data_IF_242777566969
#
_entry.id   IF_242777566969
#
_cell.length_a   1.000
_cell.length_b   1.000
_cell.length_c   1.000
_cell.angle_alpha   90.00
_cell.angle_beta   90.00
_cell.angle_gamma   90.00
#
_symmetry.space_group_name_H-M   'P 1'
#
loop_
_entity.id
_entity.type
_entity.pdbx_description
1 polymer ?
#
# COMPACT_ATOMS: atom_id res chain seq x y z
N UNK A 1 5.59 -8.89 9.98
CA UNK A 1 5.02 -10.66 10.49
C UNK A 1 4.84 -11.56 9.43
N UNK A 2 3.84 -10.75 8.36
CA UNK A 2 3.63 -11.85 7.51
C UNK A 2 4.35 -11.74 6.35
N UNK A 3 5.22 -11.12 6.15
CA UNK A 3 6.60 -10.82 4.95
C UNK A 3 7.68 -11.30 4.86
N UNK A 4 7.94 -11.82 6.34
CA UNK A 4 9.38 -11.34 6.73
C UNK A 4 10.34 -10.34 6.88
N UNK A 5 9.63 -9.27 7.10
CA UNK A 5 10.21 -7.97 6.65
C UNK A 5 10.76 -7.61 7.91
N UNK A 6 11.65 -6.84 7.89
CA UNK A 6 12.62 -5.82 9.11
C UNK A 6 11.90 -4.33 9.16
N UNK A 7 12.20 -4.03 9.94
CA UNK A 7 11.08 -2.57 10.36
C UNK A 7 11.79 -1.32 9.08
N UNK A 8 12.53 -1.47 8.44
CA UNK A 8 12.82 -0.77 7.11
C UNK A 8 12.30 -0.45 6.42
N UNK A 9 12.13 -2.51 6.19
CA UNK A 9 11.10 -2.81 4.51
C UNK A 9 9.89 -2.82 4.93
N UNK A 10 9.71 -2.81 6.15
CA UNK A 10 7.89 -2.54 6.44
C UNK A 10 7.27 -0.60 6.23
N UNK A 11 8.37 -0.49 6.41
CA UNK A 11 8.34 1.34 6.59
C UNK A 11 8.70 1.93 5.11
N UNK A 12 9.32 1.56 4.52
CA UNK A 12 9.46 1.73 2.74
C UNK A 12 8.57 1.24 1.70
N UNK A 13 7.76 0.15 2.14
CA UNK A 13 6.79 -0.60 1.64
C UNK A 13 5.76 0.02 1.15
N UNK A 14 4.96 0.11 0.06
CA UNK A 14 4.47 0.88 -0.84
C UNK A 14 2.96 0.64 -0.27
N UNK A 15 2.27 1.90 0.35
CA UNK A 15 1.07 1.82 1.06
C UNK A 15 -0.33 1.82 -0.36
N UNK A 16 -1.68 1.54 0.07
CA UNK A 16 -2.76 1.41 -0.02
C UNK A 16 -3.97 1.87 0.57
N UNK A 17 -5.09 2.31 0.13
CA UNK A 17 -6.17 2.87 1.86
C UNK A 17 -6.81 2.89 0.47
N UNK A 18 -8.36 2.36 1.35
CA UNK A 18 -9.50 2.08 0.70
C UNK A 18 -10.72 2.37 1.74
N UNK A 19 -11.54 2.93 2.01
CA UNK A 19 -12.62 3.46 3.65
C UNK A 19 -13.93 3.62 2.90
N UNK A 20 -14.25 2.67 2.01
CA UNK A 20 -15.36 2.17 1.80
C UNK A 20 -16.07 3.29 0.81
N UNK A 21 -16.47 4.70 1.40
CA UNK A 21 -16.97 5.60 0.63
C UNK A 21 -15.67 6.52 0.71
N UNK A 22 -15.56 7.47 -0.73
CA UNK A 22 -15.44 6.74 -1.86
C UNK A 22 -15.24 5.17 -1.98
N UNK A 23 -15.64 4.62 -2.68
CA UNK A 23 -15.20 2.75 -3.71
C UNK A 23 -14.41 3.35 -4.03
N UNK A 24 -12.86 3.42 -3.99
CA UNK A 24 -11.91 4.41 -4.79
C UNK A 24 -10.77 3.48 -3.79
N UNK A 25 -9.60 2.59 -4.50
CA UNK A 25 -8.46 2.55 -3.68
C UNK A 25 -7.54 3.76 -3.86
N UNK A 26 -6.81 4.02 -3.54
CA UNK A 26 -5.88 5.02 -3.35
C UNK A 26 -4.20 4.22 -3.24
N UNK A 27 -3.40 4.21 -3.92
CA UNK A 27 -2.04 3.87 -3.99
C UNK A 27 -1.02 4.87 -4.23
N UNK A 28 -0.26 4.69 -3.52
CA UNK A 28 0.95 5.22 -3.75
C UNK A 28 1.69 5.05 -5.10
N UNK A 29 2.68 6.46 -6.19
CA UNK A 29 2.85 6.37 -6.88
C UNK A 29 4.28 5.18 -6.87
N UNK A 30 4.22 4.64 -8.00
CA UNK A 30 5.31 3.21 -8.20
C UNK A 30 5.36 2.14 -7.39
N UNK A 31 4.40 2.41 -6.37
CA UNK A 31 4.27 0.89 -5.07
C UNK A 31 3.30 -0.10 -5.87
N UNK A 32 2.95 -0.12 -6.59
CA UNK A 32 2.51 -1.24 -7.29
C UNK A 32 2.78 -1.46 -9.08
N UNK A 33 2.92 -2.63 -9.67
CA UNK A 33 3.17 -3.06 -10.67
C UNK A 33 1.54 -2.53 -11.36
N UNK A 34 2.31 -2.57 -12.85
CA UNK A 34 1.08 -2.28 -13.59
C UNK A 34 0.37 -3.24 -13.77
N UNK A 35 0.71 -4.57 -13.88
CA UNK A 35 -0.34 -5.90 -13.78
C UNK A 35 -1.29 -6.16 -12.64
N UNK A 36 -0.76 -5.80 -11.67
CA UNK A 36 -1.69 -6.04 -10.39
C UNK A 36 -2.60 -5.00 -10.66
N UNK A 37 -2.27 -3.42 -10.98
CA UNK A 37 -3.20 -2.19 -11.14
C UNK A 37 -4.32 -3.10 -12.53
N UNK A 38 -4.06 -3.49 -12.83
CA UNK A 38 -4.75 -3.94 -13.86
C UNK A 38 -5.64 -4.89 -13.72
N UNK A 39 -5.35 -5.82 -12.96
CA UNK A 39 -5.69 -7.25 -12.16
C UNK A 39 -6.74 -7.04 -11.40
N UNK A 40 -6.87 -5.99 -10.45
CA UNK A 40 -8.23 -5.32 -9.67
C UNK A 40 -9.22 -4.23 -10.35
N UNK A 41 -8.32 -3.48 -11.36
CA UNK A 41 -9.24 -2.77 -11.93
C UNK A 41 -10.72 -3.68 -12.42
N UNK A 42 -9.87 -5.05 -13.14
CA UNK A 42 -10.68 -5.91 -13.58
C UNK A 42 -11.66 -6.93 -13.10
N UNK A 43 -10.80 -6.53 -11.79
CA UNK A 43 -12.07 -7.17 -10.69
C UNK A 43 -13.26 -6.27 -10.10
N UNK A 44 -13.03 -4.88 -10.53
CA UNK A 44 -14.26 -3.81 -10.49
C UNK A 44 -13.79 -2.96 -9.41
N UNK A 45 -12.74 -2.71 -8.79
CA UNK A 45 -12.28 -1.71 -8.26
C UNK A 45 -11.64 -0.58 -9.11
N UNK A 46 -12.24 0.82 -8.17
CA UNK A 46 -11.52 1.55 -8.95
C UNK A 46 -10.13 2.29 -8.47
N UNK A 47 -9.43 2.49 -9.25
CA UNK A 47 -7.69 2.77 -8.56
C UNK A 47 -7.38 3.77 -8.66
N UNK A 48 -7.30 4.60 -7.66
CA UNK A 48 -6.77 6.02 -7.61
C UNK A 48 -4.64 6.19 -7.23
N UNK A 49 -4.22 6.81 -8.16
CA UNK A 49 -2.61 7.10 -7.62
C UNK A 49 -2.77 8.12 -6.73
N UNK A 50 -1.78 8.20 -5.92
CA UNK A 50 -1.92 9.60 -5.15
C UNK A 50 -0.14 9.68 -4.45
N UNK A 51 -0.27 10.55 -3.50
CA UNK A 51 1.66 10.34 -3.02
C UNK A 51 1.27 10.22 -1.33
N UNK A 52 2.14 10.14 -1.03
CA UNK A 52 2.85 9.70 0.23
C UNK A 52 1.71 9.48 1.30
N UNK A 53 1.75 8.31 2.00
CA UNK A 53 0.85 8.00 3.12
C UNK A 53 1.05 7.95 4.14
N UNK A 54 0.86 9.07 4.62
CA UNK A 54 1.28 9.38 6.64
C UNK A 54 3.44 9.37 6.86
N UNK A 55 3.33 9.39 7.47
CA UNK A 55 4.77 9.02 8.33
C UNK A 55 4.81 8.81 9.64
N UNK A 56 4.84 7.44 9.26
CA UNK A 56 5.12 6.06 10.16
C UNK A 56 6.66 6.06 10.95
N UNK A 57 6.76 5.83 12.07
CA UNK A 57 8.22 5.69 12.84
C UNK A 57 7.90 4.34 13.68
N UNK A 58 9.02 3.85 13.57
CA UNK A 58 8.77 1.88 13.97
C UNK A 58 10.03 1.69 14.89
N UNK A 59 9.77 1.54 15.69
CA UNK A 59 11.09 0.46 17.02
C UNK A 59 10.55 -0.77 17.08
N UNK A 60 11.59 -1.92 16.52
CA UNK A 60 11.31 -3.16 16.63
C UNK A 60 12.53 -3.53 18.07
N UNK A 61 11.85 -4.26 19.13
CA UNK A 61 12.64 -4.65 19.84
C UNK A 61 12.04 -5.91 19.72
N UNK A 62 13.31 -7.18 19.95
CA UNK A 62 13.95 -8.16 19.68
C UNK A 62 14.31 -8.88 21.28
N UNK A 63 13.64 -9.49 22.31
CA UNK A 63 13.48 -9.59 23.72
C UNK A 63 14.88 -10.90 23.77
#
# INVERSE_FOLDING_TARGET
>A
MDFGMNAQEVIDAPRFHHQWLPGVINYEKFGFSPDTIKELQRRGHTMREGGGQGVAQVIVYDP
#
